data_IF_291541580788
#
_entry.id   IF_291541580788
#
_cell.length_a   1.000
_cell.length_b   1.000
_cell.length_c   1.000
_cell.angle_alpha   90.00
_cell.angle_beta   90.00
_cell.angle_gamma   90.00
#
_symmetry.space_group_name_H-M   'P 1'
#
loop_
_entity.id
_entity.type
_entity.pdbx_description
1 polymer ?
#
# COMPACT_ATOMS: atom_id res chain seq x y z
N UNK A 1 2.43 41.06 -19.79
CA UNK A 1 3.53 39.85 -19.72
C UNK A 1 2.03 38.80 -19.11
N UNK A 2 2.26 37.53 -19.88
CA UNK A 2 1.77 36.37 -19.36
C UNK A 2 2.74 35.87 -18.63
N UNK A 3 2.50 35.00 -17.26
CA UNK A 3 3.03 33.98 -16.56
C UNK A 3 3.20 32.57 -17.94
N UNK A 4 4.41 32.73 -18.08
CA UNK A 4 4.67 31.23 -18.62
C UNK A 4 4.24 30.16 -18.09
N UNK A 5 2.66 29.09 -18.05
CA UNK A 5 2.49 27.92 -17.60
C UNK A 5 3.70 27.34 -17.39
N UNK A 6 3.78 26.55 -16.12
CA UNK A 6 5.01 25.85 -15.57
C UNK A 6 4.78 24.40 -16.00
N UNK A 7 5.08 23.54 -17.18
CA UNK A 7 5.13 22.88 -17.86
C UNK A 7 5.90 21.79 -16.25
N UNK A 8 4.84 20.60 -16.30
CA UNK A 8 5.56 19.84 -14.92
C UNK A 8 6.82 19.68 -15.37
N UNK A 9 7.97 19.62 -14.13
CA UNK A 9 9.30 18.95 -14.34
C UNK A 9 9.38 17.81 -14.53
N UNK A 10 10.05 17.15 -15.63
CA UNK A 10 9.74 15.77 -15.80
C UNK A 10 10.86 15.07 -15.02
N UNK A 11 10.65 14.29 -14.11
CA UNK A 11 11.25 14.04 -12.89
C UNK A 11 11.74 12.74 -13.84
N UNK A 12 12.60 12.22 -14.06
CA UNK A 12 13.26 11.01 -14.58
C UNK A 12 12.61 10.05 -13.61
N UNK A 13 11.41 9.79 -13.95
CA UNK A 13 11.21 8.29 -13.66
C UNK A 13 11.38 7.27 -14.52
N UNK A 14 12.40 6.88 -14.35
CA UNK A 14 12.96 5.61 -14.90
C UNK A 14 12.08 4.89 -15.11
N UNK A 15 11.42 4.35 -16.21
CA UNK A 15 10.53 3.03 -16.30
C UNK A 15 10.90 1.93 -15.60
N UNK A 16 10.83 2.18 -14.14
CA UNK A 16 10.30 1.27 -12.78
C UNK A 16 9.51 1.09 -13.37
N UNK A 17 8.83 -0.55 -12.63
CA UNK A 17 7.70 -0.99 -12.54
C UNK A 17 6.39 -0.43 -11.08
N UNK A 18 5.46 0.45 -11.70
CA UNK A 18 4.85 1.26 -10.49
C UNK A 18 4.61 0.22 -9.61
N UNK A 19 4.68 -0.22 -8.19
CA UNK A 19 4.56 -1.15 -7.46
C UNK A 19 4.03 -0.72 -6.22
N UNK A 20 3.03 -1.37 -5.67
CA UNK A 20 2.71 -1.37 -4.27
C UNK A 20 2.44 -2.34 -3.94
N UNK A 21 3.25 -2.45 -2.17
CA UNK A 21 2.54 -3.82 -1.34
C UNK A 21 1.63 -3.38 -0.63
N UNK A 22 0.35 -4.18 -0.31
CA UNK A 22 -0.92 -4.34 0.24
C UNK A 22 -0.30 -5.12 1.19
N UNK A 23 -0.64 -4.86 2.71
CA UNK A 23 -0.59 -5.45 3.78
C UNK A 23 -1.89 -5.69 4.23
N UNK A 24 -2.09 -7.20 4.66
CA UNK A 24 -3.14 -7.50 5.55
C UNK A 24 -2.90 -8.04 6.72
N UNK A 25 -3.86 -8.09 7.60
CA UNK A 25 -3.68 -8.64 9.05
C UNK A 25 -3.36 -10.26 9.29
N UNK A 26 -2.48 -11.03 9.73
CA UNK A 26 -2.98 -12.41 10.10
C UNK A 26 -3.57 -12.93 11.14
N UNK A 27 -4.30 -12.20 11.96
CA UNK A 27 -5.00 -12.29 13.05
C UNK A 27 -6.79 -12.61 12.26
N UNK A 28 -7.33 -13.76 12.52
CA UNK A 28 -8.53 -14.40 12.38
C UNK A 28 -9.35 -14.69 13.33
N UNK A 29 -9.17 -14.58 14.63
CA UNK A 29 -9.97 -14.52 15.50
C UNK A 29 -9.62 -13.39 16.70
N UNK A 30 -10.70 -12.66 17.45
CA UNK A 30 -10.99 -11.87 18.49
C UNK A 30 -10.25 -13.19 19.95
N UNK A 31 -10.26 -12.50 20.62
CA UNK A 31 -10.07 -13.51 22.03
C UNK A 31 -11.19 -14.50 22.67
N UNK A 32 -12.37 -13.80 22.32
CA UNK A 32 -13.52 -14.92 22.77
C UNK A 32 -13.80 -16.04 21.35
N UNK A 33 -13.03 -16.05 20.75
CA UNK A 33 -12.78 -17.29 19.24
C UNK A 33 -13.69 -16.55 18.47
N UNK A 34 -14.14 -15.75 18.48
CA UNK A 34 -15.31 -15.52 17.42
C UNK A 34 -14.25 -15.29 15.83
N UNK A 35 -15.01 -15.49 14.79
CA UNK A 35 -13.75 -14.96 13.46
C UNK A 35 -14.04 -13.65 13.12
N UNK A 36 -12.32 -12.88 13.05
CA UNK A 36 -12.08 -11.19 12.47
C UNK A 36 -11.40 -11.76 11.28
N UNK A 37 -10.45 -10.39 10.64
CA UNK A 37 -9.53 -10.55 9.50
C UNK A 37 -9.41 -9.15 9.39
N UNK A 38 -8.65 -8.97 7.72
CA UNK A 38 -8.82 -7.51 7.30
C UNK A 38 -9.81 -7.34 6.44
N UNK A 39 -10.08 -6.22 6.57
CA UNK A 39 -11.82 -5.77 6.36
C UNK A 39 -11.71 -5.51 4.75
N UNK A 40 -12.47 -6.17 4.16
CA UNK A 40 -12.73 -6.65 2.87
C UNK A 40 -13.29 -4.77 1.56
N UNK A 41 -13.66 -4.13 1.95
CA UNK A 41 -13.68 -2.87 1.29
C UNK A 41 -12.43 -2.04 1.54
N UNK A 42 -11.71 -2.62 2.72
CA UNK A 42 -10.60 -1.15 3.20
C UNK A 42 -9.58 -2.25 2.31
N UNK A 43 -9.43 -3.20 1.97
CA UNK A 43 -8.26 -3.86 0.96
C UNK A 43 -8.35 -3.41 -0.60
N UNK A 44 -10.08 -4.19 -1.11
CA UNK A 44 -10.40 -4.07 -2.24
C UNK A 44 -10.50 -2.85 -2.95
N UNK A 45 -10.99 -1.84 -2.08
CA UNK A 45 -10.96 0.01 -3.01
C UNK A 45 -9.96 0.60 -3.08
N UNK A 46 -8.99 0.07 -2.21
CA UNK A 46 -7.36 0.82 -2.75
C UNK A 46 -6.96 -0.16 -3.53
N UNK A 47 -6.69 -1.90 -3.66
CA UNK A 47 -6.50 -2.28 -4.67
C UNK A 47 -7.29 -1.53 -6.02
N UNK A 48 -7.98 -1.87 -5.77
CA UNK A 48 -8.65 -1.47 -7.75
C UNK A 48 -8.03 0.23 -7.97
N UNK A 49 -8.24 0.66 -6.98
CA UNK A 49 -7.76 2.18 -7.54
C UNK A 49 -5.71 2.26 -8.05
N UNK A 50 -5.52 1.68 -7.29
CA UNK A 50 -3.85 1.04 -7.40
C UNK A 50 -3.53 0.51 -8.92
N UNK A 51 -4.87 -0.67 -8.93
CA UNK A 51 -4.86 -1.22 -10.53
C UNK A 51 -4.97 -0.37 -11.82
N UNK A 52 -6.45 0.22 -11.23
CA UNK A 52 -6.86 1.41 -12.61
C UNK A 52 -5.60 2.38 -12.79
N UNK A 53 -4.80 3.06 -11.43
CA UNK A 53 -3.77 3.86 -11.89
C UNK A 53 -2.06 3.35 -12.47
N UNK A 54 -2.59 2.35 -12.80
CA UNK A 54 -1.26 0.98 -13.71
C UNK A 54 -0.60 0.69 -12.63
N UNK A 55 -0.47 0.79 -11.55
CA UNK A 55 0.45 0.05 -10.24
C UNK A 55 0.17 -1.71 -10.51
N UNK A 56 1.47 -2.50 -10.58
CA UNK A 56 1.22 -3.53 -9.98
C UNK A 56 1.27 -3.67 -8.28
N UNK A 57 0.53 -4.34 -8.15
CA UNK A 57 -0.07 -4.91 -6.47
C UNK A 57 0.44 -6.18 -5.83
N UNK A 58 1.30 -6.07 -4.82
CA UNK A 58 1.66 -7.35 -4.08
C UNK A 58 1.40 -7.87 -2.93
N UNK A 59 0.72 -8.93 -2.44
CA UNK A 59 0.32 -9.00 -1.17
C UNK A 59 0.94 -9.09 -0.41
N UNK A 60 1.04 -8.69 1.06
CA UNK A 60 1.86 -9.19 2.32
C UNK A 60 0.72 -9.64 3.21
N UNK A 61 1.19 -10.05 4.10
CA UNK A 61 0.53 -10.15 5.47
C UNK A 61 1.93 -10.21 6.95
N UNK A 62 1.03 -10.07 8.22
CA UNK A 62 2.16 -10.12 9.46
C UNK A 62 3.55 -11.25 8.84
N UNK A 63 2.31 -12.33 9.05
CA UNK A 63 3.01 -13.75 9.23
C UNK A 63 2.75 -14.85 7.79
N UNK A 64 2.24 -13.93 6.73
CA UNK A 64 2.28 -14.92 5.57
C UNK A 64 1.12 -15.56 5.37
N UNK A 65 0.38 -15.28 6.53
CA UNK A 65 -1.60 -15.80 5.82
C UNK A 65 -2.57 -14.97 6.49
N UNK A 66 -3.54 -14.49 5.73
CA UNK A 66 -4.51 -13.71 5.96
C UNK A 66 -5.95 -14.17 5.72
N UNK A 67 -6.86 -14.01 6.75
CA UNK A 67 -8.29 -14.55 6.71
C UNK A 67 -9.32 -12.75 6.83
N UNK A 68 -10.14 -12.90 5.19
CA UNK A 68 -10.88 -11.94 5.43
C UNK A 68 -12.34 -11.94 6.48
N UNK A 69 -12.30 -10.83 7.31
CA UNK A 69 -13.49 -10.54 8.24
C UNK A 69 -14.85 -10.92 7.79
N UNK A 70 -15.58 -12.21 8.23
CA UNK A 70 -16.88 -12.73 7.38
C UNK A 70 -18.36 -11.30 7.43
N UNK A 71 -17.83 -10.69 8.18
CA UNK A 71 -18.69 -9.50 8.98
C UNK A 71 -18.37 -8.36 7.57
N UNK A 72 -17.28 -8.12 7.12
CA UNK A 72 -17.04 -7.26 6.21
C UNK A 72 -17.63 -7.69 4.81
N UNK A 73 -17.55 -9.40 5.15
CA UNK A 73 -18.30 -9.70 3.07
C UNK A 73 -19.75 -9.40 3.47
N UNK A 74 -20.76 -9.59 4.27
CA UNK A 74 -21.51 -9.44 4.78
C UNK A 74 -21.95 -7.80 4.37
N UNK A 75 -21.35 -7.28 5.11
CA UNK A 75 -21.81 -5.36 4.56
C UNK A 75 -21.15 -5.04 3.56
N UNK A 76 -20.30 -5.62 2.86
CA UNK A 76 -20.46 -5.63 1.47
C UNK A 76 -21.25 -5.93 0.48
N UNK A 77 -22.07 -6.90 0.69
CA UNK A 77 -23.03 -7.48 -0.43
C UNK A 77 -23.48 -6.71 -1.34
N UNK A 78 -23.73 -5.32 -0.73
CA UNK A 78 -24.57 -4.35 -2.03
C UNK A 78 -23.12 -3.52 -2.85
N UNK A 79 -22.31 -3.63 -2.28
CA UNK A 79 -20.76 -3.03 -3.27
C UNK A 79 -20.40 -4.55 -4.13
N UNK A 80 -20.51 -3.64 -5.41
CA UNK A 80 -20.21 -4.15 -6.58
C UNK A 80 -18.78 -4.82 -6.97
N UNK A 81 -17.94 -3.63 -6.66
CA UNK A 81 -16.62 -4.02 -6.45
C UNK A 81 -15.83 -4.66 -5.88
N UNK A 82 -16.45 -4.96 -4.28
CA UNK A 82 -16.10 -5.79 -3.27
C UNK A 82 -16.61 -7.28 -3.78
N UNK A 83 -17.62 -7.38 -3.90
CA UNK A 83 -18.50 -8.38 -4.43
C UNK A 83 -17.73 -9.14 -5.83
N UNK A 84 -17.55 -8.88 -6.66
CA UNK A 84 -16.75 -9.16 -8.39
C UNK A 84 -15.57 -9.50 -7.49
N UNK A 85 -15.16 -9.27 -6.91
CA UNK A 85 -13.38 -9.43 -6.28
C UNK A 85 -13.42 -10.38 -5.50
N UNK A 86 -14.67 -10.67 -4.56
CA UNK A 86 -14.87 -11.65 -3.63
C UNK A 86 -15.64 -12.86 -4.22
N UNK A 87 -15.96 -12.56 -5.32
CA UNK A 87 -16.90 -13.81 -6.07
C UNK A 87 -15.48 -14.39 -7.17
N UNK A 88 -14.56 -13.34 -7.81
CA UNK A 88 -13.57 -14.10 -8.62
C UNK A 88 -12.41 -15.05 -7.77
N UNK A 89 -12.21 -15.86 -8.52
CA UNK A 89 -11.71 -17.18 -7.34
C UNK A 89 -9.87 -16.71 -7.82
N UNK A 90 -10.00 -16.14 -8.56
CA UNK A 90 -8.31 -15.41 -9.41
C UNK A 90 -7.95 -14.38 -8.23
N UNK A 91 -8.85 -13.37 -8.44
CA UNK A 91 -9.02 -12.09 -7.29
C UNK A 91 -8.41 -12.87 -6.19
N UNK A 92 -9.49 -13.47 -5.24
CA UNK A 92 -9.60 -14.24 -3.90
C UNK A 92 -8.07 -14.61 -3.88
N UNK A 93 -7.66 -15.55 -4.54
CA UNK A 93 -6.39 -16.58 -4.32
C UNK A 93 -5.06 -15.71 -4.20
N UNK A 94 -5.20 -14.34 -4.62
CA UNK A 94 -4.28 -12.67 -4.18
C UNK A 94 -3.70 -13.22 -2.97
N UNK A 95 -5.60 -13.14 -2.64
CA UNK A 95 -5.56 -12.83 -0.96
C UNK A 95 -4.96 -13.93 -0.24
N UNK A 96 -5.20 -15.63 -0.73
CA UNK A 96 -4.73 -16.53 -0.14
C UNK A 96 -2.97 -17.01 -0.45
N UNK A 97 -2.49 -16.48 -1.22
CA UNK A 97 -1.28 -16.46 -1.41
C UNK A 97 -0.19 -15.38 -1.27
N UNK A 98 0.67 -14.83 -0.09
CA UNK A 98 0.72 -13.57 0.25
C UNK A 98 2.32 -13.84 0.96
N UNK A 99 3.00 -13.08 0.64
CA UNK A 99 4.27 -13.51 1.40
C UNK A 99 4.25 -12.94 2.87
N UNK A 100 5.45 -13.11 3.75
CA UNK A 100 5.61 -12.59 4.83
C UNK A 100 6.00 -10.99 4.59
N UNK A 101 5.55 -10.30 5.44
CA UNK A 101 5.83 -9.06 5.22
C UNK A 101 7.35 -8.77 5.74
N UNK A 102 7.68 -9.32 6.48
CA UNK A 102 9.27 -9.42 7.03
C UNK A 102 10.70 -9.70 5.65
N UNK A 103 10.15 -10.31 4.83
CA UNK A 103 10.26 -11.08 3.47
C UNK A 103 10.31 -10.11 2.40
N UNK A 104 9.40 -8.99 3.01
CA UNK A 104 9.59 -7.97 1.56
C UNK A 104 10.68 -7.06 1.51
N UNK A 105 10.98 -6.71 0.38
CA UNK A 105 12.33 -5.35 0.36
C UNK A 105 11.61 -4.23 -0.10
N UNK A 106 11.07 -3.39 0.72
CA UNK A 106 10.68 -1.71 1.16
C UNK A 106 11.52 -0.85 -0.07
N UNK A 107 12.58 -1.20 -0.60
CA UNK A 107 12.88 -0.43 -2.08
C UNK A 107 12.62 -1.50 -2.95
N UNK A 108 11.67 -2.27 -3.16
CA UNK A 108 10.91 -2.68 -4.32
C UNK A 108 9.87 -2.07 -4.92
N UNK A 109 9.29 -1.73 -3.74
CA UNK A 109 8.02 -0.82 -4.30
C UNK A 109 7.98 1.00 -3.93
N UNK A 110 6.89 1.45 -4.59
CA UNK A 110 6.63 2.91 -4.24
C UNK A 110 5.87 3.68 -2.92
N UNK A 111 5.30 2.45 -3.04
CA UNK A 111 4.23 2.59 -1.71
C UNK A 111 3.87 1.50 -1.10
N UNK A 112 3.56 1.39 0.31
CA UNK A 112 3.09 0.51 0.94
C UNK A 112 1.80 0.86 1.66
N UNK A 113 0.79 -0.25 1.61
CA UNK A 113 -1.07 0.42 2.03
C UNK A 113 -0.81 -0.80 3.00
N UNK A 114 -1.55 0.10 4.14
CA UNK A 114 -1.75 -1.02 5.28
C UNK A 114 -3.61 -1.60 5.21
N UNK A 115 -4.18 -2.67 4.77
CA UNK A 115 -5.59 -2.52 5.38
C UNK A 115 -5.91 -2.92 6.55
N UNK A 116 -7.04 -2.29 6.73
CA UNK A 116 -7.48 -2.22 8.54
C UNK A 116 -8.33 -3.31 8.18
N UNK A 117 -9.51 -3.88 9.42
CA UNK A 117 -9.65 -4.25 10.32
C UNK A 117 -9.45 -5.02 11.43
N UNK A 118 -10.41 -5.70 12.09
CA UNK A 118 -10.12 -5.69 13.62
C UNK A 118 -9.03 -6.16 13.86
N UNK A 119 -8.37 -7.16 13.06
CA UNK A 119 -7.19 -8.08 13.57
C UNK A 119 -6.07 -7.18 13.31
N UNK A 120 -5.80 -6.01 13.10
CA UNK A 120 -4.97 -5.43 13.19
C UNK A 120 -4.07 -5.25 14.33
N UNK A 121 -5.62 -4.73 15.61
CA UNK A 121 -5.14 -4.12 16.66
C UNK A 121 -4.32 -5.10 17.59
N UNK A 122 -3.70 -6.38 16.80
CA UNK A 122 -3.15 -7.67 18.10
C UNK A 122 -1.86 -7.50 17.23
N UNK A 123 -1.79 -7.83 15.93
CA UNK A 123 -0.03 -7.89 15.15
C UNK A 123 0.51 -7.03 14.55
N UNK A 124 -0.10 -5.60 14.60
CA UNK A 124 0.52 -4.51 13.38
C UNK A 124 1.18 -3.81 14.58
N UNK A 125 0.97 -3.16 15.87
CA UNK A 125 1.44 -2.36 16.72
C UNK A 125 2.77 -3.58 17.10
N UNK A 126 2.85 -4.59 17.53
CA UNK A 126 4.13 -5.73 17.69
C UNK A 126 4.96 -6.06 16.65
N UNK A 127 4.50 -5.39 15.57
CA UNK A 127 5.01 -6.38 14.16
C UNK A 127 6.27 -5.29 13.96
N UNK A 128 7.30 -5.91 14.51
CA UNK A 128 8.70 -4.86 13.93
C UNK A 128 9.18 -4.77 12.80
N UNK A 129 8.60 -5.67 11.77
CA UNK A 129 8.48 -5.63 10.44
C UNK A 129 8.15 -4.45 9.72
N UNK A 130 6.21 -4.32 10.40
CA UNK A 130 5.73 -3.28 9.65
C UNK A 130 6.10 -1.94 10.11
N UNK A 131 6.76 -1.98 11.76
CA UNK A 131 7.71 -0.79 12.08
C UNK A 131 8.69 -0.26 11.33
N UNK A 132 9.89 -1.32 10.83
CA UNK A 132 11.07 -1.29 10.04
C UNK A 132 10.32 -0.51 8.60
N UNK A 133 9.54 -1.46 7.70
CA UNK A 133 8.88 -0.70 6.58
C UNK A 133 8.73 0.64 6.43
N UNK A 134 7.66 0.86 7.62
CA UNK A 134 7.36 2.40 7.67
C UNK A 134 8.30 3.24 7.66
N UNK A 135 8.99 3.05 8.36
CA UNK A 135 10.54 3.89 9.08
C UNK A 135 11.34 3.66 7.48
N UNK A 136 11.68 3.04 6.93
CA UNK A 136 12.38 2.98 5.53
C UNK A 136 11.31 3.69 4.69
N UNK A 137 10.33 3.65 4.39
CA UNK A 137 9.19 4.08 3.16
C UNK A 137 9.26 5.65 3.50
N UNK A 138 9.20 6.50 4.64
CA UNK A 138 9.67 7.34 5.81
C UNK A 138 10.88 7.75 5.64
N UNK A 139 12.21 7.46 5.58
CA UNK A 139 13.17 7.83 5.23
C UNK A 139 13.54 8.41 4.06
N UNK A 140 13.12 7.30 3.00
CA UNK A 140 13.05 7.27 1.63
C UNK A 140 11.95 8.92 0.94
N UNK A 141 11.41 8.76 1.36
CA UNK A 141 10.06 9.91 1.13
C UNK A 141 10.85 10.89 1.37
N UNK A 142 11.63 11.31 2.76
CA UNK A 142 12.27 12.95 2.61
C UNK A 142 13.67 12.75 2.47
N UNK A 143 14.11 11.80 2.02
CA UNK A 143 15.67 11.75 0.76
C UNK A 143 15.72 11.92 -0.17
N UNK A 144 14.50 11.29 -0.55
CA UNK A 144 13.58 11.82 -2.14
C UNK A 144 13.35 13.54 -2.43
N UNK A 145 12.28 14.08 -1.30
CA UNK A 145 12.21 15.66 -1.44
C UNK A 145 13.97 16.47 -0.76
N UNK A 146 14.21 16.12 -0.19
CA UNK A 146 15.38 16.68 -0.10
C UNK A 146 16.36 16.81 -1.35
N UNK A 147 16.75 15.91 -1.78
CA UNK A 147 17.50 15.72 -3.28
C UNK A 147 16.34 16.48 -4.23
N UNK A 148 15.11 16.07 -3.90
CA UNK A 148 14.20 17.31 -5.28
C UNK A 148 14.69 18.62 -5.07
N UNK A 149 14.55 19.10 -3.86
CA UNK A 149 14.75 20.34 -3.45
C UNK A 149 16.17 20.64 -3.70
N UNK A 150 17.15 20.32 -3.31
CA UNK A 150 18.65 20.24 -4.00
C UNK A 150 18.68 20.82 -5.34
N UNK A 151 18.21 19.66 -6.19
CA UNK A 151 18.29 20.17 -8.09
C UNK A 151 17.73 20.95 -8.31
N UNK A 152 16.18 21.43 -7.20
CA UNK A 152 15.70 22.94 -7.83
C UNK A 152 16.48 24.29 -7.36
N UNK A 153 17.38 23.67 -6.51
CA UNK A 153 18.48 25.07 -6.16
C UNK A 153 19.52 24.98 -6.90
N UNK A 154 20.20 23.83 -7.03
CA UNK A 154 21.05 23.87 -8.32
C UNK A 154 20.80 24.68 -9.94
N UNK A 155 19.57 24.61 -9.88
CA UNK A 155 19.05 24.41 -11.37
C UNK A 155 18.68 25.88 -11.20
N UNK A 156 18.56 26.42 -10.18
CA UNK A 156 18.49 28.62 -10.18
C UNK A 156 19.92 29.15 -10.57
N UNK A 157 20.42 29.54 -12.23
CA UNK A 157 21.63 30.23 -11.56
C UNK A 157 21.61 31.90 -10.77
N UNK A 158 22.89 31.53 -10.18
CA UNK A 158 22.72 33.06 -9.37
C UNK A 158 22.58 34.15 -10.06
N UNK A 159 20.90 34.06 -9.71
CA UNK A 159 20.55 35.37 -9.76
C UNK A 159 20.57 36.64 -8.16
N UNK A 160 21.72 36.55 -8.12
CA UNK A 160 22.33 37.77 -7.08
C UNK A 160 23.19 38.26 -7.64
N UNK A 161 22.98 40.28 -7.95
CA UNK A 161 24.16 40.80 -8.63
C UNK A 161 25.20 41.08 -8.16
#
# INVERSE_FOLDING_TARGET
>A
RACPSAEPFPIPVANMPKKVLLVLTSVDKYPDGSPTGWYLPEAVHPYQKFVDAGFEVEWASITGTASCDPSSIDASKEDKICMDFWNDAKMKALTEKQMRLADADPAAYDAVFFAGGFGVMWDFPESKAAQDIIKTMYKVSIKARLLATRALLEQVPLLLP
#
